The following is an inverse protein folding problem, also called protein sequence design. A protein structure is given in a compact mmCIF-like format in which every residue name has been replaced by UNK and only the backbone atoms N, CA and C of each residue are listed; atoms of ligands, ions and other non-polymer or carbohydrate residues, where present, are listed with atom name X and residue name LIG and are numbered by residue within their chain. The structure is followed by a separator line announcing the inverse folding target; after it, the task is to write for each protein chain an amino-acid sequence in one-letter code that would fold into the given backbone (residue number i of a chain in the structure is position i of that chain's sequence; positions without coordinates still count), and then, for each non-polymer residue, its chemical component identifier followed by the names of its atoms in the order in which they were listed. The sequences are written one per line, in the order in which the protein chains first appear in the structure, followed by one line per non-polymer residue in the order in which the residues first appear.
data_IF_213332964652
#
_entry.id   IF_213332964652
#
_cell.length_a   1.000
_cell.length_b   1.000
_cell.length_c   1.000
_cell.angle_alpha   90.00
_cell.angle_beta   90.00
_cell.angle_gamma   90.00
#
_symmetry.space_group_name_H-M   'P 1'
#
loop_
_entity.id
_entity.type
_entity.pdbx_description
1 polymer ?
#
# COMPACT_ATOMS: atom_id res chain seq x y z
N UNK A 1 -4.78 -7.20 -11.30
CA UNK A 1 -4.99 -6.51 -11.52
C UNK A 1 -4.05 -4.81 -11.58
N UNK A 2 -3.67 -3.73 -12.33
CA UNK A 2 -2.54 -2.63 -12.41
C UNK A 2 -3.51 -1.57 -11.38
N UNK A 3 -2.71 -1.70 -10.39
CA UNK A 3 -3.49 -0.30 -9.43
C UNK A 3 -2.04 0.75 -9.64
N UNK A 4 -1.03 0.35 -9.91
CA UNK A 4 0.28 1.12 -9.59
C UNK A 4 1.32 0.58 -10.33
N UNK A 5 1.95 1.23 -11.12
CA UNK A 5 2.93 1.28 -12.47
C UNK A 5 4.18 1.50 -11.27
N UNK A 6 5.59 0.88 -12.01
CA UNK A 6 6.77 1.08 -11.40
C UNK A 6 6.84 2.61 -11.24
N UNK A 7 6.95 3.23 -12.42
CA UNK A 7 7.02 4.56 -12.29
C UNK A 7 6.36 5.34 -11.10
N UNK A 8 5.30 5.35 -10.88
CA UNK A 8 4.27 5.39 -9.67
C UNK A 8 5.04 5.51 -8.53
N UNK A 9 6.32 4.58 -8.00
CA UNK A 9 6.68 4.30 -6.47
C UNK A 9 7.92 4.91 -6.59
N UNK A 10 8.34 6.16 -6.14
CA UNK A 10 9.24 7.33 -5.71
C UNK A 10 9.99 6.82 -4.63
N UNK A 11 10.99 6.30 -4.40
CA UNK A 11 12.00 6.81 -2.99
C UNK A 11 13.39 7.12 -3.60
N UNK A 12 13.94 8.09 -3.02
CA UNK A 12 14.97 8.55 -3.45
C UNK A 12 16.36 7.52 -2.69
N UNK A 13 15.86 6.28 -2.02
CA UNK A 13 16.52 5.29 -1.12
C UNK A 13 16.58 4.10 -1.36
N UNK A 14 15.42 3.52 -1.81
CA UNK A 14 14.83 2.36 -1.82
C UNK A 14 14.40 2.13 -3.52
N UNK A 15 15.58 0.71 -3.94
CA UNK A 15 15.26 0.28 -5.50
C UNK A 15 14.21 -0.66 -5.00
N UNK A 16 12.99 -0.05 -5.56
CA UNK A 16 11.83 -0.39 -5.96
C UNK A 16 11.96 -1.64 -7.28
N UNK A 17 10.99 -2.84 -7.20
CA UNK A 17 11.51 -3.98 -8.30
C UNK A 17 9.90 -3.63 -8.81
N UNK A 18 10.02 -4.71 -10.27
CA UNK A 18 8.34 -4.85 -10.59
C UNK A 18 8.24 -5.91 -9.22
N UNK A 19 8.97 -7.00 -9.49
CA UNK A 19 8.25 -7.72 -7.94
C UNK A 19 7.51 -7.10 -6.75
N UNK A 20 7.85 -5.91 -6.35
CA UNK A 20 7.52 -5.45 -5.62
C UNK A 20 6.01 -4.33 -6.10
N UNK A 21 5.93 -4.15 -7.23
CA UNK A 21 4.63 -3.47 -7.59
C UNK A 21 3.90 -4.34 -7.40
N UNK A 22 4.09 -5.77 -8.21
CA UNK A 22 3.49 -6.97 -8.30
C UNK A 22 2.37 -6.94 -7.49
N UNK A 23 3.72 -7.18 -5.82
CA UNK A 23 2.86 -7.79 -4.93
C UNK A 23 1.74 -6.55 -4.19
N UNK A 24 2.55 -5.45 -4.28
CA UNK A 24 1.68 -4.35 -3.93
C UNK A 24 -0.07 -4.34 -4.52
N UNK A 25 -0.27 -4.56 -6.20
CA UNK A 25 -0.97 -4.70 -6.66
C UNK A 25 -1.90 -5.76 -6.33
N UNK A 26 -1.30 -7.19 -5.75
CA UNK A 26 -2.22 -7.95 -5.17
C UNK A 26 -2.84 -8.05 -3.94
N UNK A 27 -1.67 -7.12 -2.98
CA UNK A 27 -1.94 -6.83 -1.88
C UNK A 27 -3.42 -6.09 -1.79
N UNK A 28 -3.78 -4.70 -2.68
CA UNK A 28 -4.71 -3.72 -2.79
C UNK A 28 -5.90 -5.27 -3.07
N UNK A 29 -5.52 -5.99 -4.04
CA UNK A 29 -6.89 -7.16 -4.28
C UNK A 29 -7.19 -7.34 -3.07
N UNK A 30 -6.61 -7.91 -2.82
CA UNK A 30 -6.82 -8.76 -1.34
C UNK A 30 -7.58 -8.12 -0.19
N UNK A 31 -6.82 -6.82 0.16
CA UNK A 31 -7.81 -5.88 0.83
C UNK A 31 -9.27 -5.35 0.86
N UNK A 32 -9.08 -4.97 -0.50
CA UNK A 32 -10.34 -4.82 -1.11
C UNK A 32 -11.57 -5.80 -0.91
N UNK A 33 -11.42 -7.01 -1.21
CA UNK A 33 -12.00 -8.48 -0.93
C UNK A 33 -12.61 -8.71 0.43
N UNK A 34 -11.47 -8.26 1.30
CA UNK A 34 -11.32 -8.76 2.30
C UNK A 34 -12.59 -7.50 3.13
N UNK A 35 -12.78 -6.49 2.11
CA UNK A 35 -13.89 -5.15 2.65
C UNK A 35 -15.37 -5.88 1.86
N UNK A 36 -14.98 -6.57 1.24
CA UNK A 36 -16.24 -7.39 0.40
C UNK A 36 -16.41 -6.38 -1.19
N UNK A 37 -15.28 -6.03 -1.38
CA UNK A 37 -15.30 -5.37 -2.92
C UNK A 37 -14.39 -5.99 -3.77
N UNK A 38 -14.60 -6.76 -4.83
CA UNK A 38 -14.75 -7.42 -5.89
C UNK A 38 -13.64 -6.41 -6.72
N UNK A 39 -12.58 -7.69 -7.32
CA UNK A 39 -11.48 -6.87 -7.92
C UNK A 39 -12.12 -6.15 -9.20
N UNK A 40 -13.59 -6.33 -9.86
CA UNK A 40 -13.80 -5.49 -10.89
C UNK A 40 -14.78 -4.96 -10.50
N UNK A 41 -14.96 -4.45 -9.26
CA UNK A 41 -15.55 -2.94 -8.57
C UNK A 41 -14.75 -2.05 -7.98
N UNK A 42 -13.39 -2.19 -8.02
CA UNK A 42 -12.23 -1.61 -7.34
C UNK A 42 -12.08 -0.46 -8.40
N UNK A 43 -12.36 0.91 -7.72
CA UNK A 43 -11.94 2.29 -8.87
C UNK A 43 -10.79 3.01 -7.92
N UNK A 44 -9.60 2.68 -8.90
CA UNK A 44 -8.12 3.10 -8.48
C UNK A 44 -8.53 4.88 -8.46
N UNK A 45 -8.60 4.99 -7.16
CA UNK A 45 -8.38 6.62 -6.65
C UNK A 45 -7.10 6.81 -5.84
N UNK A 46 -7.12 7.90 -5.52
CA UNK A 46 -5.74 8.45 -4.69
C UNK A 46 -5.40 7.39 -3.40
N UNK A 47 -6.26 7.43 -2.79
CA UNK A 47 -6.31 6.73 -1.85
C UNK A 47 -5.87 4.95 -2.19
N UNK A 48 -6.20 4.59 -2.81
CA UNK A 48 -6.13 3.24 -3.40
C UNK A 48 -4.70 3.00 -3.79
N UNK A 49 -4.40 4.02 -4.50
CA UNK A 49 -2.89 4.46 -5.38
C UNK A 49 -1.73 4.49 -4.38
N UNK A 50 -2.31 5.60 -3.12
CA UNK A 50 -1.15 5.48 -1.96
C UNK A 50 -1.07 4.21 -1.21
N UNK A 51 -1.80 3.62 -0.87
CA UNK A 51 -1.76 2.56 -0.20
C UNK A 51 -0.51 1.46 -0.80
N UNK A 52 -0.89 1.48 -2.12
CA UNK A 52 -0.43 0.05 -2.94
C UNK A 52 1.02 0.80 -2.55
N UNK A 53 1.48 2.23 -3.27
CA UNK A 53 2.74 2.80 -3.17
C UNK A 53 3.43 2.64 -1.27
N UNK A 54 2.80 2.95 -0.46
CA UNK A 54 3.20 2.61 0.73
C UNK A 54 3.44 1.12 1.15
N UNK A 55 2.77 0.31 0.53
CA UNK A 55 3.16 -0.93 0.61
C UNK A 55 4.22 -1.63 -0.03
N UNK A 56 4.43 -1.28 -0.99
CA UNK A 56 5.51 -1.45 -2.15
C UNK A 56 6.80 -1.04 -0.95
N UNK A 57 6.84 0.28 -1.08
CA UNK A 57 7.62 1.02 -0.05
C UNK A 57 8.26 0.31 1.12
N UNK A 58 7.16 -0.20 1.93
CA UNK A 58 7.27 -0.85 2.99
C UNK A 58 7.83 -2.08 3.03
N UNK A 59 7.34 -3.01 2.01
CA UNK A 59 8.22 -4.53 1.74
C UNK A 59 9.36 -4.58 1.53
N UNK A 60 10.07 -3.56 0.63
CA UNK A 60 11.11 -3.15 0.17
C UNK A 60 12.35 -2.48 1.19
N UNK A 61 11.75 -1.56 1.93
CA UNK A 61 13.00 -1.25 2.93
C UNK A 61 12.62 -2.72 4.02
N UNK A 62 11.78 -3.29 4.16
CA UNK A 62 12.12 -4.29 5.09
C UNK A 62 13.11 -5.45 4.63
N UNK A 63 12.85 -5.88 3.32
CA UNK A 63 13.78 -6.64 2.40
C UNK A 63 15.01 -6.26 2.56
N UNK A 64 15.18 -5.13 2.77
CA UNK A 64 16.58 -4.18 2.45
C UNK A 64 17.09 -4.58 4.21
N UNK A 65 17.04 -4.38 4.96
CA UNK A 65 17.15 -4.06 6.48
C UNK A 65 18.07 -4.97 6.40
N UNK A 66 19.46 -4.46 7.08
CA UNK A 66 20.24 -5.29 7.36
C UNK A 66 21.50 -5.27 6.26
N UNK A 67 21.02 -4.49 5.05
CA UNK A 67 21.80 -4.63 3.82
C UNK A 67 22.85 -3.22 3.71
N UNK A 68 22.68 -2.07 4.53
CA UNK A 68 23.23 -1.09 4.81
C UNK A 68 24.96 -1.31 5.19
N UNK A 69 25.83 -1.61 4.22
CA UNK A 69 27.11 -2.09 4.93
C UNK A 69 28.05 -1.03 5.64
N UNK A 70 27.66 0.36 5.97
CA UNK A 70 27.97 0.89 6.78
C UNK A 70 27.72 0.87 7.95
N UNK A 71 26.36 0.72 8.43
CA UNK A 71 25.60 0.66 9.91
C UNK A 71 25.73 -0.66 10.25
N UNK A 72 25.74 -1.65 9.31
CA UNK A 72 25.80 -2.76 9.76
C UNK A 72 27.72 -3.24 10.51
N UNK A 73 28.63 -2.47 10.16
CA UNK A 73 30.24 -2.56 9.97
C UNK A 73 29.94 -1.62 11.74
N UNK A 74 29.16 -0.90 12.04
CA UNK A 74 29.21 -0.18 13.03
C UNK A 74 29.04 -0.79 13.86
N UNK A 75 27.83 -1.43 13.79
CA UNK A 75 27.47 -2.53 14.71
C UNK A 75 25.94 -1.37 15.49
N UNK A 76 25.77 -0.53 14.66
CA UNK A 76 24.57 0.22 15.36
C UNK A 76 23.79 0.01 14.26
N UNK A 77 22.60 -0.71 14.40
CA UNK A 77 21.17 -1.02 13.47
C UNK A 77 20.19 0.29 13.59
N UNK A 78 20.52 1.34 14.68
CA UNK A 78 19.95 2.20 14.87
C UNK A 78 19.61 3.48 13.28
N UNK A 79 21.19 2.72 12.46
CA UNK A 79 21.76 4.29 11.31
C UNK A 79 21.33 3.64 10.09
N UNK A 80 20.61 2.02 10.12
CA UNK A 80 20.53 1.54 9.29
C UNK A 80 18.97 2.29 8.31
N UNK A 81 19.34 2.81 7.19
CA UNK A 81 18.59 3.57 6.51
C UNK A 81 17.02 2.88 6.55
N UNK A 82 17.34 1.71 6.17
CA UNK A 82 16.42 0.43 5.63
C UNK A 82 15.27 0.37 6.77
N UNK A 83 15.75 -0.13 7.92
CA UNK A 83 14.78 0.36 8.86
C UNK A 83 14.70 1.63 9.40
N UNK A 84 14.85 2.49 9.29
CA UNK A 84 13.92 3.89 9.14
C UNK A 84 12.93 4.18 8.45
N UNK A 85 13.71 3.57 7.64
CA UNK A 85 12.12 3.24 5.74
C UNK A 85 11.05 2.78 6.67
N UNK A 86 11.65 1.81 6.80
CA UNK A 86 10.61 0.31 6.89
C UNK A 86 9.65 1.04 8.31
N UNK A 87 10.22 1.72 9.06
CA UNK A 87 9.13 2.19 10.16
C UNK A 87 8.46 3.37 10.02
N UNK A 88 8.93 4.19 8.89
CA UNK A 88 8.53 5.04 8.57
C UNK A 88 6.84 5.06 7.97
N UNK A 89 6.83 3.89 6.94
CA UNK A 89 6.20 3.58 5.97
C UNK A 89 5.09 2.42 6.55
N UNK A 90 6.07 1.65 7.52
CA UNK A 90 4.47 0.55 8.83
C UNK A 90 3.51 1.61 9.32
N UNK A 91 4.40 2.91 9.68
CA UNK A 91 2.91 3.65 10.77
C UNK A 91 2.20 4.18 9.50
N UNK A 92 2.71 4.40 8.25
CA UNK A 92 1.74 4.77 7.17
C UNK A 92 0.75 3.70 6.74
N UNK A 93 0.95 2.56 6.57
CA UNK A 93 0.64 1.80 6.21
C UNK A 93 -0.64 1.18 6.74
N UNK A 94 -0.18 1.11 8.48
CA UNK A 94 -0.82 0.94 9.52
C UNK A 94 -2.06 2.28 9.25
N UNK A 95 -2.01 3.31 9.34
CA UNK A 95 -2.82 4.52 9.47
C UNK A 95 -4.01 4.47 8.22
N UNK A 96 -3.06 4.44 7.06
CA UNK A 96 -4.03 4.34 6.04
C UNK A 96 -4.98 2.82 5.79
N UNK A 97 -4.41 1.79 6.32
CA UNK A 97 -4.81 0.48 6.45
C UNK A 97 -6.58 0.70 7.63
N UNK A 98 -5.82 1.29 8.53
CA UNK A 98 -7.23 1.37 9.74
C UNK A 98 -8.15 1.94 9.04
N UNK A 99 -7.88 2.89 8.23
CA UNK A 99 -9.00 3.91 8.18
C UNK A 99 -10.08 3.95 6.45
N UNK A 100 -9.35 3.08 5.60
CA UNK A 100 -10.26 2.85 4.61
C UNK A 100 -10.99 2.11 4.57
N UNK A 101 -12.43 2.47 4.07
CA UNK A 101 -13.51 1.40 4.25
C UNK A 101 -13.28 0.82 2.65
N UNK A 102 -14.77 0.21 2.12
CA UNK A 102 -15.29 -0.53 1.36
C UNK A 102 -15.54 1.01 0.03
N UNK A 103 -16.22 1.78 1.31
CA UNK A 103 -16.01 3.04 0.12
C UNK A 103 -14.90 3.60 -0.90
N UNK A 104 -13.99 3.10 0.37
CA UNK A 104 -12.46 4.05 -0.64
C UNK A 104 -11.83 2.54 -1.75
N UNK A 105 -12.29 1.88 -1.55
CA UNK A 105 -12.07 0.73 -2.82
C UNK A 105 -13.26 0.95 -4.31
N UNK A 106 -14.17 1.35 -3.75
CA UNK A 106 -15.31 1.10 -5.16
C UNK A 106 -15.46 2.41 -5.38
N UNK A 107 -14.71 3.87 -5.05
CA UNK A 107 -15.03 4.51 -5.64
C UNK A 107 -16.48 5.07 -4.69
N UNK A 108 -17.15 4.96 -3.59
CA UNK A 108 -17.78 5.44 -3.29
C UNK A 108 -19.36 4.63 -3.65
N UNK A 109 -19.07 3.22 -4.58
CA UNK A 109 -20.74 2.94 -4.89
C UNK A 109 -20.87 1.57 -3.59
N UNK A 110 -22.14 1.59 -4.04
CA UNK A 110 -22.85 0.33 -2.38
C UNK A 110 -23.18 -0.41 -3.52
N UNK A 111 -22.77 -1.10 -2.83
CA UNK A 111 -22.74 -2.91 -3.73
C UNK A 111 -24.33 -3.11 -3.21
N UNK A 112 -25.04 -3.62 -4.04
CA UNK A 112 -26.72 -4.18 -4.03
C UNK A 112 -26.90 -2.77 -4.12
N UNK A 113 -26.85 -1.78 -3.74
CA UNK A 113 -28.27 -0.75 -3.53
C UNK A 113 -28.49 -0.48 -4.49
N UNK A 114 -29.64 -0.80 -4.80
CA UNK A 114 -30.42 0.30 -5.99
C UNK A 114 -30.40 1.49 -5.42
N UNK A 115 -30.58 2.05 -5.00
CA UNK A 115 -30.65 2.61 -4.27
C UNK A 115 -30.81 3.02 -3.55
N UNK A 116 -31.13 2.98 -3.05
CA UNK A 116 -31.62 2.93 -2.07
C UNK A 116 -31.90 4.05 -1.96
N UNK A 117 -32.81 4.58 -2.27
CA UNK A 117 -32.66 5.24 -1.76
C UNK A 117 -32.42 6.01 -0.67
N UNK A 118 -32.97 5.24 -0.58
CA UNK A 118 -32.77 5.87 0.35
C UNK A 118 -32.91 6.29 0.65
N UNK A 119 -32.99 6.71 0.96
CA UNK A 119 -32.70 6.70 1.48
C UNK A 119 -33.82 7.40 1.65
N UNK A 120 -34.40 7.46 1.30
CA UNK A 120 -34.30 7.79 1.85
C UNK A 120 -35.95 7.85 1.79
N UNK A 121 -35.88 8.01 1.84
CA UNK A 121 -36.23 7.66 1.95
C UNK A 121 -36.56 7.92 1.78
#
# INVERSE_FOLDING_TARGET
MEIIILEDVQDDVLKITQGDVDNANSFIVDMAARRGVAETEIVVGYMVKRLAIVYACYTRAVASVGTDVMANMDGNRGTDVYAQKADFYKKELNTLSSSMTASDFNGGKRKGVASIPIYRS
#
